data_IF_497840121371
#
_entry.id   IF_497840121371
#
_cell.length_a   1.000
_cell.length_b   1.000
_cell.length_c   1.000
_cell.angle_alpha   90.00
_cell.angle_beta   90.00
_cell.angle_gamma   90.00
#
_symmetry.space_group_name_H-M   'P 1'
#
loop_
_entity.id
_entity.type
_entity.pdbx_description
1 polymer ?
#
# COMPACT_ATOMS: atom_id res chain seq x y z
N UNK A 1 -20.28 -21.85 12.64
CA UNK A 1 -18.19 -22.22 12.19
C UNK A 1 -18.09 -21.36 11.06
N UNK A 2 -17.82 -20.56 11.17
CA UNK A 2 -17.48 -19.13 10.03
C UNK A 2 -16.14 -19.76 9.01
N UNK A 3 -16.47 -19.97 7.67
CA UNK A 3 -16.11 -20.48 7.09
C UNK A 3 -15.11 -19.68 6.42
N UNK A 4 -13.50 -20.27 6.69
CA UNK A 4 -12.65 -19.48 5.98
C UNK A 4 -12.48 -19.33 4.79
N UNK A 5 -12.86 -19.80 3.97
CA UNK A 5 -13.01 -19.84 2.39
C UNK A 5 -14.05 -19.04 1.84
N UNK A 6 -14.80 -18.20 2.20
CA UNK A 6 -16.10 -17.35 1.91
C UNK A 6 -15.30 -16.53 0.77
N UNK A 7 -16.01 -16.30 -0.17
CA UNK A 7 -15.58 -15.19 -1.13
C UNK A 7 -14.92 -13.98 -0.52
N UNK A 8 -15.24 -13.43 0.34
CA UNK A 8 -15.79 -12.12 1.11
C UNK A 8 -14.34 -12.29 1.82
N UNK A 9 -14.09 -13.26 2.52
CA UNK A 9 -12.70 -13.27 3.46
C UNK A 9 -11.52 -13.64 2.61
N UNK A 10 -11.84 -14.26 1.26
CA UNK A 10 -10.60 -14.12 0.02
C UNK A 10 -10.48 -12.88 -0.33
N UNK A 11 -11.42 -11.92 -0.88
CA UNK A 11 -10.94 -10.93 -1.13
C UNK A 11 -10.60 -9.84 -0.22
N UNK A 12 -10.94 -9.81 1.21
CA UNK A 12 -10.35 -9.02 2.12
C UNK A 12 -8.71 -9.47 2.59
N UNK A 13 -8.34 -10.50 2.29
CA UNK A 13 -6.76 -11.24 2.94
C UNK A 13 -6.36 -10.55 1.39
N UNK A 14 -7.11 -10.72 0.25
CA UNK A 14 -5.92 -10.21 -0.75
C UNK A 14 -5.45 -8.89 -1.22
N UNK A 15 -7.03 -7.61 -0.63
CA UNK A 15 -7.08 -6.46 -0.20
C UNK A 15 -5.90 -6.20 0.39
N UNK A 16 -5.49 -6.69 1.63
CA UNK A 16 -4.88 -6.12 2.90
C UNK A 16 -2.90 -6.49 2.24
N UNK A 17 -3.18 -7.90 1.94
CA UNK A 17 -1.92 -8.25 1.01
C UNK A 17 -1.40 -7.59 -0.07
N UNK A 18 -2.47 -6.88 -0.85
CA UNK A 18 -1.84 -5.87 -1.96
C UNK A 18 -1.40 -4.59 -1.28
N UNK A 19 -2.31 -3.50 -0.21
CA UNK A 19 -2.09 -2.66 0.26
C UNK A 19 -0.82 -2.65 1.08
N UNK A 20 -0.53 -3.92 1.34
CA UNK A 20 0.94 -4.22 2.14
C UNK A 20 1.85 -3.82 1.20
N UNK A 21 1.65 -4.98 0.35
CA UNK A 21 2.63 -4.96 -0.91
C UNK A 21 3.22 -3.41 -1.81
N UNK A 22 2.10 -3.01 -1.74
CA UNK A 22 2.33 -1.40 -2.73
C UNK A 22 2.54 -0.59 -1.22
N UNK A 23 2.34 -0.78 -0.34
CA UNK A 23 3.13 0.18 0.81
C UNK A 23 4.63 -0.34 1.28
N UNK A 24 5.09 -1.43 0.58
CA UNK A 24 6.17 -1.70 0.38
C UNK A 24 6.93 -1.39 -0.72
N UNK A 25 6.36 -1.59 -1.57
CA UNK A 25 7.04 -1.26 -2.88
C UNK A 25 7.36 0.72 -2.64
N UNK A 26 6.81 1.38 -2.27
CA UNK A 26 6.95 2.77 -2.05
C UNK A 26 8.09 3.09 -1.76
N UNK A 27 7.80 1.82 -0.13
CA UNK A 27 8.73 2.43 1.02
C UNK A 27 10.06 2.03 0.31
N UNK A 28 10.59 0.61 -0.56
CA UNK A 28 11.54 0.27 -1.34
C UNK A 28 12.18 1.38 -1.74
N UNK A 29 11.22 2.01 -3.11
CA UNK A 29 11.85 2.75 -3.92
C UNK A 29 12.09 3.92 -3.15
N UNK A 30 11.33 4.84 -2.12
CA UNK A 30 11.87 6.18 -1.33
C UNK A 30 13.11 5.52 -0.48
N UNK A 31 13.48 4.19 -0.23
CA UNK A 31 14.91 3.71 0.36
C UNK A 31 16.08 3.42 -0.92
N UNK A 32 15.85 3.34 -2.12
CA UNK A 32 16.72 3.18 -2.95
C UNK A 32 17.01 4.53 -3.52
N UNK A 33 16.07 5.43 -3.52
CA UNK A 33 16.37 7.14 -3.71
C UNK A 33 17.56 7.67 -2.68
N UNK A 34 17.73 7.01 -1.71
CA UNK A 34 18.63 7.76 -0.59
C UNK A 34 20.08 7.59 -1.03
N UNK A 35 20.84 8.73 -1.19
CA UNK A 35 22.42 8.66 -1.44
C UNK A 35 23.03 8.20 -0.13
N UNK A 36 24.48 8.34 -0.32
CA UNK A 36 25.45 8.06 1.12
C UNK A 36 24.68 8.67 2.13
N UNK A 37 24.81 9.79 2.16
CA UNK A 37 24.00 10.90 3.37
C UNK A 37 22.54 10.14 3.56
N UNK A 38 21.86 9.56 3.36
CA UNK A 38 20.36 9.32 3.70
C UNK A 38 19.56 10.67 2.34
N UNK A 39 20.38 11.56 2.29
CA UNK A 39 19.62 12.68 1.62
C UNK A 39 19.16 12.01 0.28
N UNK A 40 17.45 11.99 0.12
CA UNK A 40 16.81 11.97 -1.33
C UNK A 40 17.13 12.73 -2.36
N UNK A 41 17.77 12.73 -3.22
CA UNK A 41 18.63 12.98 -4.03
C UNK A 41 17.72 12.96 -5.77
N UNK A 42 17.63 14.08 -6.44
CA UNK A 42 16.48 14.40 -7.29
C UNK A 42 17.05 15.05 -8.12
N UNK A 43 17.09 14.29 -9.89
CA UNK A 43 18.07 15.06 -10.53
C UNK A 43 16.58 16.26 -11.43
N UNK A 44 16.02 16.43 -11.29
CA UNK A 44 15.02 18.16 -11.73
C UNK A 44 14.13 17.79 -10.66
N UNK A 45 13.79 19.21 -11.00
CA UNK A 45 12.67 19.97 -10.12
C UNK A 45 11.11 18.95 -10.53
N UNK A 46 11.09 18.94 -11.78
CA UNK A 46 9.69 18.34 -11.91
C UNK A 46 9.66 16.83 -12.01
N UNK A 47 10.69 16.47 -12.35
CA UNK A 47 11.10 15.05 -11.67
C UNK A 47 10.64 14.64 -9.35
N UNK A 48 11.07 15.38 -9.64
CA UNK A 48 10.84 15.64 -7.93
C UNK A 48 9.21 15.49 -7.58
N UNK A 49 8.68 16.27 -8.47
CA UNK A 49 7.31 16.83 -8.06
C UNK A 49 6.37 15.87 -8.67
N UNK A 50 6.59 15.13 -9.90
CA UNK A 50 6.02 13.82 -10.31
C UNK A 50 6.08 12.51 -8.93
N UNK A 51 7.22 12.66 -9.48
CA UNK A 51 7.95 11.18 -7.78
C UNK A 51 6.89 11.60 -6.85
N UNK A 52 7.10 12.17 -6.20
CA UNK A 52 6.36 12.89 -4.71
C UNK A 52 5.07 12.65 -4.64
N UNK A 53 4.54 13.22 -5.71
CA UNK A 53 3.28 12.92 -6.01
C UNK A 53 2.76 11.60 -6.44
N UNK A 54 3.25 10.82 -6.82
CA UNK A 54 2.87 9.67 -7.16
C UNK A 54 2.78 8.75 -5.97
N UNK A 55 4.01 8.94 -5.02
CA UNK A 55 4.06 8.27 -3.95
C UNK A 55 2.87 8.32 -2.88
N UNK A 56 2.85 9.83 -3.31
CA UNK A 56 1.79 10.40 -1.33
C UNK A 56 0.03 9.52 -2.45
N UNK A 57 0.02 9.47 -3.59
CA UNK A 57 -1.16 8.65 -3.95
C UNK A 57 -1.01 7.73 -4.10
N UNK A 58 -0.27 7.23 -4.33
CA UNK A 58 0.04 5.12 -3.97
C UNK A 58 0.22 4.81 -2.51
N UNK A 59 0.56 5.91 -1.89
CA UNK A 59 0.29 5.73 -0.27
C UNK A 59 -1.15 5.94 0.35
N UNK A 60 -1.51 6.77 -0.08
CA UNK A 60 -3.26 6.70 0.36
C UNK A 60 -3.71 5.90 -0.54
N UNK A 61 -3.85 5.62 -1.35
CA UNK A 61 -4.33 4.43 -1.92
C UNK A 61 -3.98 2.64 -1.20
N UNK A 62 -2.75 2.38 -0.70
CA UNK A 62 -2.49 1.39 -0.26
C UNK A 62 -3.10 1.12 1.67
N UNK A 63 -3.01 2.78 1.75
CA UNK A 63 -3.72 2.98 3.01
C UNK A 63 -5.39 2.53 2.92
N UNK A 64 -6.02 3.07 2.10
CA UNK A 64 -7.52 2.52 1.66
C UNK A 64 -7.57 1.23 1.40
N UNK A 65 -6.65 0.74 0.34
CA UNK A 65 -6.80 -0.71 0.15
C UNK A 65 -6.68 -1.37 1.64
N UNK A 66 -6.17 -1.29 2.17
CA UNK A 66 -5.54 -1.76 3.64
C UNK A 66 -6.95 -1.54 4.46
N UNK A 67 -7.39 -0.95 5.05
CA UNK A 67 -8.52 -0.46 5.42
C UNK A 67 -10.09 -1.26 4.77
N UNK A 68 -10.02 -1.15 3.70
CA UNK A 68 -11.24 -1.65 3.11
C UNK A 68 -10.98 -3.36 3.28
N UNK A 69 -9.86 -3.82 3.24
CA UNK A 69 -9.29 -4.92 3.32
C UNK A 69 -9.91 -5.79 4.75
N UNK A 70 -9.27 -4.74 5.92
CA UNK A 70 -9.80 -5.27 7.11
C UNK A 70 -11.68 -5.48 7.42
N UNK A 71 -11.92 -4.09 7.14
CA UNK A 71 -13.75 -4.10 7.04
C UNK A 71 -13.63 -5.26 6.34
N UNK A 72 -13.58 -5.81 5.16
CA UNK A 72 -13.92 -6.93 4.48
C UNK A 72 -14.13 -8.03 5.45
N UNK A 73 -12.99 -8.16 5.51
CA UNK A 73 -12.19 -9.46 7.13
C UNK A 73 -13.53 -9.86 7.97
N UNK A 74 -13.59 -8.31 8.65
CA UNK A 74 -14.49 -8.27 9.85
C UNK A 74 -16.29 -8.85 9.19
N UNK A 75 -16.09 -8.38 8.36
CA UNK A 75 -18.22 -8.51 7.69
C UNK A 75 -18.23 -9.95 7.65
N UNK A 76 -16.69 -10.88 6.55
CA UNK A 76 -16.80 -11.89 6.17
C UNK A 76 -16.43 -12.76 7.37
N UNK A 77 -16.35 -12.48 8.92
CA UNK A 77 -16.35 -13.18 9.88
C UNK A 77 -17.75 -13.40 10.63
N UNK A 78 -18.48 -12.42 10.27
CA UNK A 78 -20.02 -12.11 10.97
C UNK A 78 -20.92 -12.70 10.21
N UNK A 79 -20.19 -12.88 8.90
CA UNK A 79 -21.44 -13.77 7.95
C UNK A 79 -20.80 -15.43 7.94
#
# INVERSE_FOLDING_TARGET
>A
MANPFNTLTLLGTLSVLAGLLLRLLIGKRKFERRGAAGLQRFDSFWSFLIIIFLESVGAAVSLLLTLIGILLLIAGYFI
#
